data_IF_736633053860
#
_entry.id   IF_736633053860
#
_cell.length_a   1.000
_cell.length_b   1.000
_cell.length_c   1.000
_cell.angle_alpha   90.00
_cell.angle_beta   90.00
_cell.angle_gamma   90.00
#
_symmetry.space_group_name_H-M   'P 1'
#
loop_
_entity.id
_entity.type
_entity.pdbx_description
1 polymer ?
#
# COMPACT_ATOMS: atom_id res chain seq x y z
N UNK A 1 -14.52 -5.04 9.59
CA UNK A 1 -14.27 -3.63 9.02
C UNK A 1 -12.74 -4.23 8.43
N UNK A 2 -12.61 -3.59 6.97
CA UNK A 2 -11.60 -4.11 6.33
C UNK A 2 -10.14 -3.30 6.91
N UNK A 3 -9.31 -3.35 7.11
CA UNK A 3 -8.00 -3.14 7.85
C UNK A 3 -7.46 -2.27 7.00
N UNK A 4 -7.29 -1.59 5.59
CA UNK A 4 -6.94 -1.42 4.48
C UNK A 4 -7.77 0.09 3.95
N UNK A 5 -7.23 0.84 3.51
CA UNK A 5 -7.96 2.04 2.51
C UNK A 5 -7.84 1.44 1.08
N UNK A 6 -8.81 2.04 0.28
CA UNK A 6 -8.76 2.12 -1.26
C UNK A 6 -8.67 3.51 -1.81
N UNK A 7 -7.88 3.43 -2.40
CA UNK A 7 -7.46 4.80 -3.74
C UNK A 7 -7.81 5.05 -5.07
N UNK A 8 -9.36 4.93 -5.16
CA UNK A 8 -9.49 5.42 -7.07
C UNK A 8 -8.75 5.96 -7.61
N UNK A 9 -7.91 5.12 -8.86
CA UNK A 9 -7.44 5.48 -9.95
C UNK A 9 -8.49 5.80 -11.61
N UNK A 10 -9.84 5.48 -11.14
CA UNK A 10 -10.32 5.29 -12.47
C UNK A 10 -10.21 4.88 -13.47
N UNK A 11 -10.38 4.73 -14.56
CA UNK A 11 -9.76 4.44 -15.64
C UNK A 11 -8.62 4.39 -16.02
N UNK A 12 -7.73 3.36 -15.51
CA UNK A 12 -6.80 3.16 -15.99
C UNK A 12 -5.58 2.90 -16.47
N UNK A 13 -4.59 3.39 -17.91
CA UNK A 13 -4.34 3.40 -19.05
C UNK A 13 -2.83 2.59 -18.30
N UNK A 14 -2.70 1.14 -19.12
CA UNK A 14 -1.67 0.44 -19.02
C UNK A 14 -0.31 0.66 -19.88
N UNK A 15 1.15 0.66 -19.81
CA UNK A 15 1.58 0.58 -21.10
C UNK A 15 1.53 -0.56 -22.11
N UNK A 16 0.74 -1.60 -21.07
CA UNK A 16 0.56 -2.14 -23.09
C UNK A 16 -0.56 -1.87 -23.70
N UNK A 17 -0.97 -0.41 -23.55
CA UNK A 17 -2.05 0.61 -24.51
C UNK A 17 -3.72 -0.05 -24.02
N UNK A 18 -4.24 -0.98 -22.84
CA UNK A 18 -5.31 -1.53 -22.48
C UNK A 18 -5.20 -0.82 -21.64
N UNK A 19 -6.72 -0.48 -20.84
CA UNK A 19 -7.27 0.13 -19.75
C UNK A 19 -8.16 -0.60 -18.80
N UNK A 20 -7.48 -0.72 -17.86
CA UNK A 20 -8.26 -1.53 -16.53
C UNK A 20 -9.74 0.00 -16.04
N UNK A 21 -10.63 -0.19 -16.30
CA UNK A 21 -11.97 0.65 -16.06
C UNK A 21 -12.33 0.56 -14.41
N UNK A 22 -12.16 1.82 -14.02
CA UNK A 22 -12.29 1.79 -12.75
C UNK A 22 -11.47 0.84 -11.51
N UNK A 23 -10.38 1.66 -12.14
CA UNK A 23 -9.43 0.52 -10.87
C UNK A 23 -9.30 1.42 -9.85
N UNK A 24 -8.53 0.71 -8.72
CA UNK A 24 -8.01 1.11 -7.51
C UNK A 24 -6.93 0.50 -6.60
N UNK A 25 -6.07 0.88 -6.21
CA UNK A 25 -5.03 0.48 -5.43
C UNK A 25 -5.50 0.25 -3.75
N UNK A 26 -5.41 -0.83 -3.02
CA UNK A 26 -5.66 -1.43 -1.60
C UNK A 26 -4.07 -0.88 -1.04
N UNK A 27 -4.36 0.02 -0.40
CA UNK A 27 -3.31 0.62 0.65
C UNK A 27 -3.13 0.66 2.56
N UNK A 28 -2.29 0.68 3.61
CA UNK A 28 -2.59 1.38 4.34
C UNK A 28 -1.29 1.94 5.09
N UNK A 29 -1.64 2.83 5.64
CA UNK A 29 -0.33 4.29 6.08
C UNK A 29 0.08 3.89 7.92
N UNK A 30 0.98 3.91 7.94
CA UNK A 30 1.00 3.63 9.27
C UNK A 30 2.52 4.70 9.85
N UNK A 31 2.31 5.58 10.84
CA UNK A 31 3.18 6.80 11.36
C UNK A 31 2.21 7.85 11.08
N UNK A 32 3.12 8.89 11.14
CA UNK A 32 2.60 10.40 11.30
C UNK A 32 2.99 10.83 9.85
N UNK A 33 1.97 11.67 9.04
CA UNK A 33 2.12 11.89 7.96
C UNK A 33 2.63 12.80 7.42
N UNK A 34 3.48 13.31 8.34
CA UNK A 34 4.16 14.79 7.96
C UNK A 34 5.82 14.38 8.41
N UNK A 35 6.16 13.22 8.48
CA UNK A 35 6.96 12.84 8.23
C UNK A 35 7.44 12.10 6.94
N UNK A 36 8.79 11.75 6.26
CA UNK A 36 8.85 11.53 5.07
C UNK A 36 8.16 9.99 4.26
N UNK A 37 7.67 9.88 3.63
CA UNK A 37 6.95 9.00 3.22
C UNK A 37 7.66 7.36 2.22
N UNK A 38 7.86 6.50 3.33
CA UNK A 38 8.38 5.01 2.53
C UNK A 38 7.51 4.13 2.23
N UNK A 39 7.57 3.57 0.79
CA UNK A 39 6.78 2.86 0.49
C UNK A 39 6.86 1.37 0.13
N UNK A 40 6.27 0.23 0.75
CA UNK A 40 6.63 -0.79 1.11
C UNK A 40 5.98 -1.48 0.13
N UNK A 41 6.07 -2.18 -0.99
CA UNK A 41 5.28 -3.31 -1.53
C UNK A 41 5.10 -4.04 -1.45
N UNK A 42 3.71 -4.94 -1.72
CA UNK A 42 3.46 -6.30 -2.03
C UNK A 42 4.28 -7.28 -2.82
N UNK A 43 4.88 -8.47 -2.27
CA UNK A 43 4.87 -9.72 -3.45
C UNK A 43 3.98 -10.36 -4.23
N UNK A 44 4.36 -11.26 -4.89
CA UNK A 44 3.53 -12.25 -5.78
C UNK A 44 3.18 -13.18 -4.54
N UNK A 45 2.33 -13.41 -4.02
CA UNK A 45 1.15 -14.35 -3.11
C UNK A 45 1.20 -13.63 -1.52
N UNK A 46 1.52 -12.31 -1.61
CA UNK A 46 1.50 -11.09 -0.37
C UNK A 46 0.63 -10.33 -0.45
N UNK A 47 -0.20 -10.73 0.84
CA UNK A 47 -0.96 -9.16 0.85
C UNK A 47 -0.87 -8.03 2.05
N UNK A 48 -1.06 -7.61 1.91
CA UNK A 48 -0.99 -5.82 3.15
C UNK A 48 -0.38 -6.26 4.16
N UNK A 49 -0.95 -7.29 5.17
CA UNK A 49 -1.13 -8.01 6.40
C UNK A 49 0.55 -9.11 6.65
N UNK A 50 0.80 -9.77 5.27
CA UNK A 50 1.96 -9.99 5.24
C UNK A 50 2.96 -9.17 5.54
N UNK A 51 3.12 -8.12 5.63
CA UNK A 51 4.50 -6.92 6.07
C UNK A 51 4.29 -6.47 7.31
N UNK A 52 3.24 -6.73 8.02
CA UNK A 52 3.04 -6.10 9.06
C UNK A 52 3.96 -6.18 10.44
N UNK A 53 4.45 -7.53 9.99
CA UNK A 53 5.29 -7.87 11.12
C UNK A 53 6.75 -7.26 11.29
N UNK A 54 7.32 -6.43 9.94
CA UNK A 54 8.38 -5.45 9.84
C UNK A 54 8.05 -4.16 10.36
N UNK A 55 6.68 -3.83 11.05
CA UNK A 55 6.47 -2.82 11.01
C UNK A 55 6.39 -2.51 13.22
N UNK A 56 6.90 -1.79 13.77
CA UNK A 56 7.01 -1.86 15.03
C UNK A 56 8.11 -1.11 16.20
N UNK A 57 8.15 -0.82 17.22
CA UNK A 57 9.18 0.44 17.34
C UNK A 57 10.10 -0.33 17.70
N UNK A 58 10.47 -1.66 17.25
CA UNK A 58 12.13 -2.66 17.65
C UNK A 58 12.38 -3.37 16.24
N UNK A 59 11.29 -2.68 15.54
CA UNK A 59 11.80 -3.29 13.78
C UNK A 59 12.21 -2.27 12.80
N UNK A 60 12.46 -3.05 12.25
CA UNK A 60 13.42 -2.19 10.79
C UNK A 60 12.47 -1.20 10.22
N UNK A 61 10.79 -1.29 10.16
CA UNK A 61 10.15 -0.10 9.98
C UNK A 61 9.30 0.34 10.88
N UNK A 62 9.87 1.24 12.18
CA UNK A 62 9.84 1.90 12.71
C UNK A 62 8.76 3.16 12.34
N UNK A 63 7.35 3.21 12.85
CA UNK A 63 6.80 4.63 12.24
C UNK A 63 6.87 5.45 13.27
N UNK A 64 8.09 5.66 14.55
CA UNK A 64 8.27 6.39 14.98
C UNK A 64 9.49 7.27 14.76
#
# INVERSE_FOLDING_TARGET
MADYQTYQLGDFKLVSGETIPNAFIAYKTIGDPSHPAIIYPSWFSGAIADNEWLIGEDKTLNPR
#
